data_IF_404663597701
#
_entry.id   IF_404663597701
#
_cell.length_a   1.000
_cell.length_b   1.000
_cell.length_c   1.000
_cell.angle_alpha   90.00
_cell.angle_beta   90.00
_cell.angle_gamma   90.00
#
_symmetry.space_group_name_H-M   'P 1'
#
loop_
_entity.id
_entity.type
_entity.pdbx_description
1 polymer ?
#
# COMPACT_ATOMS: atom_id res chain seq x y z
N UNK A 1 -2.34 -2.80 -21.29
CA UNK A 1 -3.62 -2.29 -19.86
C UNK A 1 -2.98 -1.91 -19.17
N UNK A 2 -3.88 -0.85 -18.47
CA UNK A 2 -2.98 0.04 -17.25
C UNK A 2 -3.81 -0.64 -16.54
N UNK A 3 -4.73 -1.73 -15.83
CA UNK A 3 -4.73 -2.27 -15.02
C UNK A 3 -3.75 -3.64 -14.64
N UNK A 4 -3.18 -4.19 -16.11
CA UNK A 4 -2.11 -4.92 -15.44
C UNK A 4 -0.99 -4.55 -15.20
N UNK A 5 -0.66 -2.87 -15.76
CA UNK A 5 0.75 -2.28 -15.22
C UNK A 5 0.71 -2.13 -13.85
N UNK A 6 -0.79 -2.15 -13.18
CA UNK A 6 -0.48 -1.70 -11.84
C UNK A 6 -0.48 -2.87 -10.84
N UNK A 7 -0.61 -3.62 -11.43
CA UNK A 7 -0.95 -4.70 -10.01
C UNK A 7 -0.04 -6.40 -10.78
N UNK A 8 1.03 -5.99 -11.53
CA UNK A 8 2.54 -6.66 -11.68
C UNK A 8 1.79 -7.98 -12.41
N UNK A 9 0.71 -7.64 -13.55
CA UNK A 9 -0.21 -9.01 -14.11
C UNK A 9 -0.73 -9.94 -12.77
N UNK A 10 -1.07 -9.37 -11.55
CA UNK A 10 -1.43 -10.88 -11.23
C UNK A 10 -3.10 -10.71 -11.11
N UNK A 11 -3.38 -11.88 -11.03
CA UNK A 11 -4.71 -11.96 -11.10
C UNK A 11 -5.76 -11.55 -9.62
N UNK A 12 -6.91 -10.78 -9.89
CA UNK A 12 -7.83 -10.90 -9.06
C UNK A 12 -7.09 -9.88 -7.72
N UNK A 13 -6.19 -9.29 -8.17
CA UNK A 13 -5.48 -8.13 -7.20
C UNK A 13 -6.46 -7.49 -6.59
N UNK A 14 -7.01 -6.45 -6.75
CA UNK A 14 -8.16 -5.78 -5.88
C UNK A 14 -8.98 -6.57 -4.97
N UNK A 15 -9.26 -8.12 -5.50
CA UNK A 15 -9.98 -8.66 -4.50
C UNK A 15 -9.27 -9.36 -3.25
N UNK A 16 -8.12 -9.99 -3.41
CA UNK A 16 -7.20 -10.32 -3.16
C UNK A 16 -6.33 -9.64 -1.99
N UNK A 17 -6.37 -7.86 -2.17
CA UNK A 17 -5.96 -7.18 -1.64
C UNK A 17 -6.74 -6.87 -0.23
N UNK A 18 -8.01 -6.78 -0.70
CA UNK A 18 -9.40 -6.50 0.18
C UNK A 18 -9.70 -7.30 1.18
N UNK A 19 -9.61 -8.78 0.44
CA UNK A 19 -10.01 -9.70 1.66
C UNK A 19 -8.73 -10.29 2.98
N UNK A 20 -7.28 -9.47 2.22
CA UNK A 20 -6.76 -10.06 3.36
C UNK A 20 -6.18 -8.71 4.31
N UNK A 21 -6.65 -7.60 3.87
CA UNK A 21 -6.17 -6.53 4.85
C UNK A 21 -7.56 -6.11 5.48
N UNK A 22 -8.60 -6.53 4.90
CA UNK A 22 -9.63 -6.82 6.13
C UNK A 22 -10.29 -8.17 7.11
N UNK A 23 -9.54 -8.82 6.31
CA UNK A 23 -9.42 -10.38 7.49
C UNK A 23 -8.71 -10.50 8.59
N UNK A 24 -7.38 -9.43 8.39
CA UNK A 24 -6.72 -8.68 9.45
C UNK A 24 -7.35 -7.89 10.83
N UNK A 25 -8.09 -6.72 9.79
CA UNK A 25 -8.83 -5.91 10.16
C UNK A 25 -9.46 -6.51 11.08
N UNK A 26 -10.63 -7.51 10.98
CA UNK A 26 -11.63 -8.11 11.77
C UNK A 26 -11.07 -8.88 12.82
N UNK A 27 -9.75 -9.66 12.50
CA UNK A 27 -9.44 -10.53 13.89
C UNK A 27 -9.01 -10.24 14.71
N UNK A 28 -7.65 -8.25 13.92
CA UNK A 28 -7.45 -8.05 15.17
C UNK A 28 -5.57 -8.55 15.21
N UNK A 29 -4.67 -7.92 15.32
CA UNK A 29 -3.46 -8.41 15.26
C UNK A 29 -2.54 -7.96 16.73
N UNK A 30 -1.30 -8.77 16.75
CA UNK A 30 -0.21 -8.01 17.54
C UNK A 30 0.75 -7.91 16.61
N UNK A 31 1.35 -6.38 16.57
CA UNK A 31 2.02 -6.13 15.75
C UNK A 31 3.23 -5.33 16.72
N UNK A 32 3.76 -6.39 17.54
CA UNK A 32 5.32 -6.74 18.20
C UNK A 32 5.21 -5.04 18.95
N UNK A 33 6.74 -4.80 18.77
CA UNK A 33 6.67 -3.68 19.74
C UNK A 33 5.48 -2.60 19.18
N UNK A 34 4.87 -2.62 18.62
CA UNK A 34 3.86 -1.60 18.43
C UNK A 34 2.57 -2.12 19.33
N UNK A 35 2.45 -2.64 19.97
CA UNK A 35 1.71 -3.51 20.69
C UNK A 35 0.31 -4.59 19.91
N UNK A 36 -0.78 -4.17 20.72
CA UNK A 36 -1.85 -5.35 19.88
C UNK A 36 -2.72 -4.02 19.89
N UNK A 37 -3.29 -5.10 18.67
CA UNK A 37 -4.50 -3.85 18.07
C UNK A 37 -5.72 -4.60 17.77
N UNK A 38 -6.88 -3.77 18.31
CA UNK A 38 -8.20 -4.64 18.62
C UNK A 38 -8.76 -5.12 16.98
N UNK A 39 -9.84 -5.69 16.81
CA UNK A 39 -10.08 -5.95 15.43
C UNK A 39 -10.74 -4.14 14.78
N UNK A 40 -11.01 -3.92 14.15
CA UNK A 40 -10.41 -2.36 13.13
C UNK A 40 -11.74 -2.48 11.98
N UNK A 41 -12.37 -1.49 11.17
CA UNK A 41 -13.55 -1.45 10.33
C UNK A 41 -12.62 -1.54 9.07
N UNK A 42 -13.53 -2.62 8.54
CA UNK A 42 -13.45 -2.80 6.83
C UNK A 42 -12.80 -1.40 6.20
N UNK A 43 -11.89 -2.05 5.14
CA UNK A 43 -11.46 -0.35 4.86
C UNK A 43 -11.99 -0.72 3.14
N UNK A 44 -12.70 0.28 2.55
CA UNK A 44 -12.85 0.37 1.07
C UNK A 44 -11.81 1.06 -0.15
N UNK A 45 -12.11 0.41 -1.19
CA UNK A 45 -10.84 0.30 -2.21
C UNK A 45 -10.82 1.75 -2.93
N UNK A 46 -10.26 2.61 -2.70
CA UNK A 46 -10.30 3.86 -3.40
C UNK A 46 -9.49 4.50 -4.43
N UNK A 47 -9.95 5.02 -5.23
CA UNK A 47 -9.60 5.18 -6.76
C UNK A 47 -8.07 6.01 -6.74
N UNK A 48 -8.96 7.57 -6.11
CA UNK A 48 -7.57 8.15 -5.79
C UNK A 48 -6.64 7.52 -5.06
N UNK A 49 -6.87 6.99 -4.06
CA UNK A 49 -5.36 6.28 -3.22
C UNK A 49 -4.48 5.33 -3.95
N UNK A 50 -5.36 4.47 -5.23
CA UNK A 50 -5.14 3.60 -5.86
C UNK A 50 -4.01 4.20 -7.19
N UNK A 51 -4.05 5.89 -7.62
CA UNK A 51 -3.24 6.33 -8.13
C UNK A 51 -2.35 7.46 -7.53
N UNK A 52 -2.50 7.38 -6.25
CA UNK A 52 -0.97 7.73 -5.86
C UNK A 52 -0.19 6.74 -4.96
N UNK A 53 -0.58 5.57 -5.21
CA UNK A 53 -0.08 4.49 -5.10
C UNK A 53 0.93 3.94 -6.67
N UNK A 54 -0.01 4.27 -7.23
CA UNK A 54 0.20 3.52 -8.74
C UNK A 54 1.81 4.76 -9.18
N UNK A 55 1.83 6.11 -9.08
CA UNK A 55 2.13 6.66 -8.97
C UNK A 55 3.57 6.93 -8.18
N UNK A 56 3.56 6.44 -7.11
CA UNK A 56 4.76 6.24 -6.25
C UNK A 56 5.74 5.45 -6.83
N UNK A 57 4.91 3.83 -6.95
CA UNK A 57 5.54 2.64 -7.56
C UNK A 57 6.22 2.78 -8.52
N UNK A 58 5.69 3.56 -9.46
CA UNK A 58 6.18 4.10 -11.15
C UNK A 58 7.67 4.60 -10.80
N UNK A 59 7.25 5.83 -9.26
CA UNK A 59 8.53 6.73 -9.44
C UNK A 59 9.98 5.85 -9.00
N UNK A 60 9.60 4.80 -7.94
CA UNK A 60 10.41 3.97 -7.17
C UNK A 60 11.29 2.64 -8.37
N UNK A 61 10.35 2.36 -9.43
CA UNK A 61 10.74 1.52 -10.59
C UNK A 61 11.32 2.48 -11.54
N UNK A 62 10.84 3.49 -12.20
CA UNK A 62 11.99 4.03 -12.99
C UNK A 62 13.25 4.81 -12.77
N UNK A 63 13.38 5.58 -11.72
CA UNK A 63 14.57 5.77 -10.67
C UNK A 63 15.09 4.89 -10.33
N UNK A 64 14.76 3.43 -9.91
CA UNK A 64 15.32 2.78 -8.95
C UNK A 64 15.76 3.17 -8.13
N UNK A 65 14.77 3.42 -7.07
CA UNK A 65 15.14 3.86 -5.49
C UNK A 65 14.18 3.04 -4.77
N UNK A 66 14.28 2.97 -3.05
CA UNK A 66 12.84 2.59 -2.50
C UNK A 66 12.69 3.15 -0.82
N UNK A 67 11.71 3.99 -1.25
CA UNK A 67 11.65 5.47 -0.12
C UNK A 67 10.52 5.60 0.06
N UNK A 68 10.01 6.00 1.10
CA UNK A 68 8.73 6.80 1.27
C UNK A 68 8.98 8.03 0.77
N UNK A 69 9.88 8.53 0.62
CA UNK A 69 9.81 9.67 0.10
C UNK A 69 10.13 9.73 -1.68
N UNK A 70 9.37 10.57 -2.21
CA UNK A 70 9.13 10.76 -3.90
C UNK A 70 10.16 11.19 -4.50
N UNK A 71 10.98 11.07 -5.91
CA UNK A 71 11.95 11.48 -6.54
C UNK A 71 11.86 13.07 -6.70
N UNK A 72 10.91 13.46 -6.30
CA UNK A 72 10.73 15.01 -6.16
C UNK A 72 10.44 15.75 -5.18
N UNK A 73 10.62 15.45 -3.96
CA UNK A 73 10.89 15.13 -2.62
C UNK A 73 9.17 15.12 -1.90
N UNK A 74 8.47 14.54 -2.68
CA UNK A 74 6.62 14.29 -2.28
C UNK A 74 6.73 13.14 -1.15
N UNK A 75 5.81 13.63 -0.16
CA UNK A 75 5.32 13.08 0.84
C UNK A 75 4.25 12.25 0.38
N UNK A 76 3.44 11.33 1.02
CA UNK A 76 2.47 10.20 0.92
C UNK A 76 1.26 11.05 1.10
N UNK A 77 1.36 12.41 1.77
CA UNK A 77 0.27 12.91 1.92
C UNK A 77 0.01 14.15 0.42
N UNK A 78 1.16 14.51 0.49
CA UNK A 78 0.92 15.42 -1.07
C UNK A 78 0.91 14.75 -2.13
N UNK A 79 1.27 13.54 -2.48
CA UNK A 79 0.67 12.79 -3.67
C UNK A 79 -0.78 12.10 -3.65
N UNK A 80 -1.24 11.88 -2.31
CA UNK A 80 -2.28 11.37 -1.99
C UNK A 80 -3.33 13.14 -2.32
N UNK A 81 -3.07 13.65 -2.12
CA UNK A 81 -4.18 15.16 -2.66
C UNK A 81 -3.50 15.41 -3.92
N UNK A 82 -2.34 15.44 -4.39
CA UNK A 82 -2.39 15.83 -5.78
C UNK A 82 -3.10 14.35 -7.12
N UNK A 83 -3.60 13.40 -6.38
CA UNK A 83 -4.47 12.08 -7.00
C UNK A 83 -5.60 12.59 -6.60
N UNK A 84 -5.93 13.56 -5.52
CA UNK A 84 -7.79 13.95 -5.76
C UNK A 84 -8.29 13.87 -4.34
N UNK A 85 -7.21 13.29 -3.75
CA UNK A 85 -8.16 12.25 -2.28
C UNK A 85 -7.92 13.52 -1.06
N UNK A 86 -9.19 14.05 -0.62
CA UNK A 86 -9.40 15.08 0.75
C UNK A 86 -8.98 14.65 1.82
N UNK A 87 -8.02 14.36 2.29
CA UNK A 87 -7.76 13.28 3.67
C UNK A 87 -7.70 14.33 4.91
N UNK A 88 -8.30 13.42 6.16
CA UNK A 88 -7.89 13.89 7.36
C UNK A 88 -6.31 13.45 7.94
N UNK A 89 -6.22 11.86 7.40
CA UNK A 89 -5.36 11.16 8.12
C UNK A 89 -4.68 10.31 7.03
N UNK A 90 -3.40 9.85 6.63
CA UNK A 90 -2.90 9.03 5.55
C UNK A 90 -1.75 8.56 6.09
N UNK A 91 -1.70 7.51 5.71
CA UNK A 91 -0.67 6.59 5.71
C UNK A 91 0.27 5.63 4.78
N UNK A 92 1.24 4.84 4.68
CA UNK A 92 1.70 4.52 3.48
C UNK A 92 2.85 3.19 3.82
N UNK A 93 2.40 2.19 3.57
CA UNK A 93 3.27 0.75 3.52
C UNK A 93 3.87 0.79 1.91
N UNK A 94 5.11 0.35 1.77
CA UNK A 94 5.92 0.22 0.51
C UNK A 94 6.82 -0.92 0.80
N UNK A 95 7.12 -2.06 0.08
CA UNK A 95 7.38 -3.44 -0.40
C UNK A 95 8.54 -2.87 -1.65
N UNK A 96 9.16 -4.28 -1.77
CA UNK A 96 9.64 -4.47 -3.35
C UNK A 96 10.33 -6.22 -3.26
N UNK A 97 10.27 -6.88 -4.00
CA UNK A 97 10.57 -7.64 -4.34
C UNK A 97 9.33 -8.82 -4.06
N UNK A 98 8.25 -8.61 -3.77
CA UNK A 98 7.76 -9.79 -3.51
C UNK A 98 7.03 -10.44 -4.48
N UNK A 99 6.55 -11.40 -4.64
CA UNK A 99 5.86 -11.78 -6.26
C UNK A 99 3.98 -12.19 -5.98
N UNK A 100 3.40 -12.01 -4.96
CA UNK A 100 1.94 -11.94 -5.05
C UNK A 100 1.48 -11.07 -3.78
N UNK A 101 0.01 -10.93 -3.32
CA UNK A 101 -0.59 -10.68 -2.88
C UNK A 101 -0.52 -10.62 -1.38
N UNK A 102 -0.44 -12.37 -1.36
CA UNK A 102 -0.62 -12.73 0.26
C UNK A 102 1.03 -12.58 0.34
N UNK A 103 2.02 -13.09 -0.24
CA UNK A 103 3.46 -12.62 0.30
C UNK A 103 3.49 -11.14 0.55
N UNK A 104 3.26 -9.98 0.03
CA UNK A 104 3.48 -8.64 0.44
C UNK A 104 2.50 -8.50 1.71
N UNK A 105 1.59 -9.17 1.80
CA UNK A 105 0.43 -8.46 2.75
C UNK A 105 0.88 -9.42 4.09
N UNK A 106 1.60 -10.73 4.19
CA UNK A 106 2.29 -11.50 5.41
C UNK A 106 3.27 -10.99 5.48
N UNK A 107 4.19 -10.28 4.90
CA UNK A 107 5.54 -9.16 5.18
C UNK A 107 5.21 -8.43 5.75
N UNK A 108 4.11 -7.24 5.69
CA UNK A 108 3.44 -6.04 5.82
C UNK A 108 3.12 -6.54 7.69
N UNK A 109 2.00 -7.78 7.52
CA UNK A 109 1.86 -7.99 8.98
C UNK A 109 3.32 -8.39 9.82
N UNK A 110 3.55 -8.73 9.28
CA UNK A 110 4.89 -9.64 10.13
C UNK A 110 5.83 -8.60 10.89
N UNK A 111 6.01 -7.18 10.36
CA UNK A 111 6.79 -6.43 10.59
C UNK A 111 6.01 -4.94 11.11
N UNK A 112 6.33 -4.70 12.52
CA UNK A 112 5.61 -3.87 13.15
C UNK A 112 4.79 -2.75 12.98
N UNK A 113 6.11 -1.68 12.64
CA UNK A 113 5.31 -0.57 11.87
C UNK A 113 4.23 -0.82 10.71
N UNK A 114 4.41 -1.08 9.72
CA UNK A 114 3.69 -1.54 8.64
C UNK A 114 2.25 -2.46 9.18
N UNK A 115 2.54 -3.30 10.28
CA UNK A 115 0.87 -3.88 10.92
C UNK A 115 0.43 -2.90 11.31
N UNK A 116 0.81 -1.79 12.27
CA UNK A 116 0.41 -0.77 13.06
C UNK A 116 -0.70 -0.11 12.19
N UNK A 117 0.08 0.55 10.48
CA UNK A 117 -0.61 1.17 9.53
C UNK A 117 -2.07 0.01 9.29
N UNK A 118 -1.64 -1.27 9.08
CA UNK A 118 -2.77 -2.09 8.81
C UNK A 118 -3.83 -2.04 9.37
N UNK A 119 -3.81 -2.29 10.51
CA UNK A 119 -4.87 -2.29 11.97
C UNK A 119 -4.98 -0.63 12.76
N UNK A 120 -4.42 0.69 11.55
CA UNK A 120 -4.65 1.63 12.37
C UNK A 120 -6.52 1.97 11.82
N UNK A 121 -7.90 2.07 13.24
CA UNK A 121 -9.33 1.88 13.05
C UNK A 121 -9.35 3.58 11.98
N UNK A 122 -8.34 4.37 12.48
CA UNK A 122 -8.87 5.49 11.53
C UNK A 122 -8.56 5.49 10.41
N UNK A 123 -7.72 4.24 9.51
CA UNK A 123 -7.99 4.10 8.10
C UNK A 123 -9.40 3.94 7.45
N UNK A 124 -10.19 4.17 6.57
CA UNK A 124 -11.38 3.84 6.13
C UNK A 124 -11.01 3.69 4.68
N UNK A 125 -10.12 3.72 3.79
CA UNK A 125 -9.63 3.56 2.47
C UNK A 125 -8.32 2.94 2.33
N UNK A 126 -8.65 1.77 0.93
CA UNK A 126 -7.05 1.87 0.69
C UNK A 126 -7.10 1.88 -0.90
N UNK A 127 -5.64 2.34 -0.73
CA UNK A 127 -5.46 2.42 -2.42
C UNK A 127 -4.55 1.13 -2.65
N UNK A 128 -3.88 0.18 -3.71
CA UNK A 128 -2.55 -0.64 -3.94
C UNK A 128 -2.30 -0.91 -5.06
N UNK A 129 -0.73 -0.72 -4.97
CA UNK A 129 -0.45 -0.52 -6.62
C UNK A 129 0.72 -1.95 -6.38
N UNK A 130 0.73 -2.26 -7.64
CA UNK A 130 2.39 -3.29 -7.70
C UNK A 130 2.74 -2.29 -9.55
N UNK A 131 3.96 -2.41 -9.77
CA UNK A 131 4.89 -2.03 -10.89
C UNK A 131 6.12 -3.41 -10.77
N UNK A 132 5.97 -3.75 -11.82
CA UNK A 132 7.21 -4.96 -12.15
C UNK A 132 8.58 -3.84 -12.47
N UNK A 133 9.44 -4.22 -11.97
CA UNK A 133 10.60 -3.86 -12.21
C UNK A 133 11.40 -4.49 -13.74
N UNK A 134 12.29 -3.60 -14.42
CA UNK A 134 13.39 -4.17 -15.47
C UNK A 134 14.43 -5.03 -15.12
N UNK A 135 14.80 -5.34 -15.96
CA UNK A 135 16.18 -5.84 -15.89
C UNK A 135 17.47 -5.16 -15.17
N UNK A 136 16.98 -3.94 -14.78
CA UNK A 136 18.06 -2.37 -14.90
C UNK A 136 17.88 -2.26 -13.04
N UNK A 137 16.72 -2.58 -12.90
CA UNK A 137 16.02 -2.36 -11.18
C UNK A 137 16.80 -3.71 -10.55
N UNK A 138 17.22 -2.57 -9.09
CA UNK A 138 17.71 -4.12 -8.09
C UNK A 138 16.41 -4.77 -7.49
N UNK A 139 15.22 -4.54 -7.61
CA UNK A 139 13.84 -5.43 -7.43
C UNK A 139 13.21 -5.12 -8.64
N UNK A 140 12.52 -6.76 -8.41
CA UNK A 140 11.77 -7.20 -9.42
C UNK A 140 10.43 -6.81 -9.46
N UNK A 141 9.71 -6.09 -8.49
CA UNK A 141 8.58 -5.44 -7.97
C UNK A 141 8.61 -4.38 -7.26
N UNK A 142 7.86 -3.18 -7.06
CA UNK A 142 7.79 -2.21 -6.39
C UNK A 142 6.21 -2.09 -6.06
N UNK A 143 5.59 -2.19 -4.44
CA UNK A 143 4.59 -1.93 -3.74
C UNK A 143 4.23 -0.86 -3.21
N UNK A 144 3.09 -0.40 -3.47
CA UNK A 144 2.76 0.95 -2.82
C UNK A 144 1.00 0.79 -2.60
N UNK A 145 1.17 0.76 -0.61
CA UNK A 145 -0.21 0.64 -0.19
C UNK A 145 -0.44 2.17 0.25
N UNK A 146 -1.53 2.71 -0.12
CA UNK A 146 -1.88 4.05 0.42
C UNK A 146 -3.12 4.30 1.16
N UNK A 147 -3.07 4.54 2.14
CA UNK A 147 -4.23 4.07 3.44
C UNK A 147 -4.44 5.45 3.95
N UNK A 148 -6.24 5.62 4.28
CA UNK A 148 -6.46 6.85 4.68
C UNK A 148 -7.79 7.18 4.76
N UNK A 149 -8.14 8.29 5.80
CA UNK A 149 -9.71 8.72 5.95
C UNK A 149 -9.86 9.93 5.65
N UNK A 150 -11.01 10.12 4.77
CA UNK A 150 -11.33 11.77 3.89
C UNK A 150 -11.51 12.29 5.29
N UNK A 151 -11.84 13.89 4.82
CA UNK A 151 -11.83 15.01 5.69
C UNK A 151 -13.53 15.05 6.09
#
# INVERSE_FOLDING_TARGET
>A
MAGNRATCNLADFRAQALARVNSYRAAGASCGAQGSFPPAPALAWNDALTQASLGHSDDMMALNFFSHTGSSGSSVGQRATAAGYVWSTVGENIAAGQTTVDIVMAGWLASPGHCANLMNARFRDIGLACVSGTASNSYRTYWTMTLGAAR
#
